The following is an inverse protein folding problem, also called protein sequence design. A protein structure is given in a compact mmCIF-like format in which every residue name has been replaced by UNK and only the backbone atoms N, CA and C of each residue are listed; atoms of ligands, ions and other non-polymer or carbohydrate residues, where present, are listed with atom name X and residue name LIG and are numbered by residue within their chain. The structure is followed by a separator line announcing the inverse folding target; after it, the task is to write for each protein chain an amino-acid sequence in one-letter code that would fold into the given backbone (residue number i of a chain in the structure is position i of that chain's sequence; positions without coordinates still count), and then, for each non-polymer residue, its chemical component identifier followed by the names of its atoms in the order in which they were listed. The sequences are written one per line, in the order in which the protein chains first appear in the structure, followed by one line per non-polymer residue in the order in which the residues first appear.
data_IF_308944939382
#
_entry.id   IF_308944939382
#
_cell.length_a   1.000
_cell.length_b   1.000
_cell.length_c   1.000
_cell.angle_alpha   90.00
_cell.angle_beta   90.00
_cell.angle_gamma   90.00
#
_symmetry.space_group_name_H-M   'P 1'
#
loop_
_entity.id
_entity.type
_entity.pdbx_description
1 polymer ?
#
# COMPACT_ATOMS: atom_id res chain seq x y z
N UNK A 1 -65.55 7.30 37.37
CA UNK A 1 -64.47 6.96 38.26
C UNK A 1 -63.06 6.98 36.90
N UNK A 2 -62.65 8.49 36.90
CA UNK A 2 -61.48 8.88 36.23
C UNK A 2 -60.15 7.68 36.44
N UNK A 3 -59.75 6.94 35.21
CA UNK A 3 -58.00 7.09 35.20
C UNK A 3 -57.51 7.44 34.21
N UNK A 4 -56.61 8.34 34.53
CA UNK A 4 -55.66 9.17 33.65
C UNK A 4 -54.20 8.53 33.15
N UNK A 5 -53.76 7.75 32.73
CA UNK A 5 -52.71 7.10 32.42
C UNK A 5 -51.96 7.65 31.51
N UNK A 6 -50.75 8.75 32.23
CA UNK A 6 -50.06 9.97 32.00
C UNK A 6 -48.88 8.93 31.18
N UNK A 7 -48.67 9.00 29.98
CA UNK A 7 -47.79 8.96 29.18
C UNK A 7 -46.82 9.59 29.56
N UNK A 8 -45.48 9.25 29.77
CA UNK A 8 -43.94 9.73 29.72
C UNK A 8 -43.31 9.65 28.72
N UNK A 9 -43.20 10.54 27.41
CA UNK A 9 -42.40 10.53 26.78
C UNK A 9 -41.00 11.63 26.77
N UNK A 10 -40.06 9.92 27.38
CA UNK A 10 -39.11 10.43 27.59
C UNK A 10 -37.97 10.51 25.92
N UNK A 11 -38.11 11.50 25.44
CA UNK A 11 -36.93 11.21 24.41
C UNK A 11 -35.65 11.28 25.02
N UNK A 12 -34.28 10.54 24.83
CA UNK A 12 -33.24 10.39 25.41
C UNK A 12 -32.76 10.77 24.35
N UNK A 13 -32.42 11.92 24.32
CA UNK A 13 -31.11 12.61 23.47
C UNK A 13 -29.81 11.99 23.48
N UNK A 14 -29.38 11.23 22.77
CA UNK A 14 -27.88 11.07 22.97
C UNK A 14 -26.94 11.81 22.92
N UNK A 15 -26.73 12.25 24.10
CA UNK A 15 -25.85 13.46 24.56
C UNK A 15 -24.46 13.39 23.71
N UNK A 16 -24.37 14.34 22.85
CA UNK A 16 -22.96 14.34 22.06
C UNK A 16 -21.57 14.46 23.05
N UNK A 17 -21.02 13.57 22.84
CA UNK A 17 -19.86 14.26 23.73
C UNK A 17 -18.77 14.59 22.77
N UNK A 18 -18.03 15.51 23.51
CA UNK A 18 -17.19 16.31 23.28
C UNK A 18 -15.73 15.92 22.76
N UNK A 19 -15.25 15.45 21.90
CA UNK A 19 -13.92 15.04 21.83
C UNK A 19 -12.78 16.07 21.88
N UNK A 20 -11.91 16.42 22.94
CA UNK A 20 -10.96 17.67 22.98
C UNK A 20 -10.32 17.13 22.15
N UNK A 21 -9.87 17.48 21.02
CA UNK A 21 -8.59 17.58 20.22
C UNK A 21 -7.26 18.80 20.71
N UNK A 22 -6.12 17.73 21.43
CA UNK A 22 -5.34 18.95 21.22
C UNK A 22 -4.10 19.06 20.43
N UNK A 23 -4.61 20.54 19.91
CA UNK A 23 -3.76 20.97 18.69
C UNK A 23 -2.43 21.97 19.47
N UNK A 24 -1.12 21.45 18.96
CA UNK A 24 0.02 21.97 19.57
C UNK A 24 -0.27 24.00 19.98
N UNK A 25 -0.60 24.48 21.26
CA UNK A 25 -0.58 25.24 21.16
C UNK A 25 -1.25 26.70 20.51
N UNK A 26 -2.14 25.82 19.29
CA UNK A 26 -3.02 27.11 18.90
C UNK A 26 -4.50 26.75 19.46
N UNK A 27 -4.94 27.44 19.26
CA UNK A 27 -6.21 27.57 19.90
C UNK A 27 -7.57 27.17 18.71
N UNK A 28 -7.41 26.61 18.00
CA UNK A 28 -8.56 26.72 16.72
C UNK A 28 -9.67 24.72 17.31
N UNK A 29 -10.52 25.80 17.28
CA UNK A 29 -11.66 25.09 17.58
C UNK A 29 -12.30 24.02 16.58
N UNK A 30 -11.90 22.76 16.96
CA UNK A 30 -12.14 22.07 15.89
C UNK A 30 -13.81 21.85 15.77
N UNK A 31 -14.34 21.09 14.35
CA UNK A 31 -15.05 20.90 13.90
C UNK A 31 -15.88 19.84 15.25
N UNK A 32 -17.44 20.18 15.83
CA UNK A 32 -17.26 18.53 16.50
C UNK A 32 -17.69 17.46 15.56
N UNK A 33 -16.87 16.53 15.36
CA UNK A 33 -17.59 15.80 14.62
C UNK A 33 -18.34 14.50 15.71
N UNK A 34 -19.86 14.08 15.55
CA UNK A 34 -20.22 13.80 15.97
C UNK A 34 -19.86 12.49 16.31
N UNK A 35 -19.84 11.38 17.50
CA UNK A 35 -19.39 10.16 17.84
C UNK A 35 -19.44 9.22 17.46
N UNK A 36 -19.28 8.25 16.36
CA UNK A 36 -19.50 7.32 15.80
C UNK A 36 -19.81 6.10 17.06
N UNK A 37 -20.74 5.56 16.51
CA UNK A 37 -21.21 4.01 17.55
C UNK A 37 -19.94 3.69 18.56
N UNK A 38 -19.19 3.77 19.03
CA UNK A 38 -18.32 3.02 19.75
C UNK A 38 -17.52 4.12 20.50
N UNK A 39 -16.17 3.51 20.84
CA UNK A 39 -15.09 3.96 21.92
C UNK A 39 -14.60 5.12 21.13
N UNK A 40 -13.76 6.39 21.66
CA UNK A 40 -13.35 7.20 20.75
C UNK A 40 -11.78 6.72 20.23
N UNK A 41 -11.11 7.02 19.24
CA UNK A 41 -9.93 6.31 18.80
C UNK A 41 -9.10 6.97 19.35
N UNK A 42 -8.20 6.10 19.90
CA UNK A 42 -6.43 6.69 20.74
C UNK A 42 -5.98 7.37 20.12
N UNK A 43 -5.41 8.16 19.63
CA UNK A 43 -4.58 8.66 19.28
C UNK A 43 -3.33 9.43 19.80
N UNK A 44 -2.30 9.44 19.37
CA UNK A 44 -0.38 9.89 19.59
C UNK A 44 -0.70 11.24 19.50
N UNK A 45 0.04 12.25 20.45
CA UNK A 45 0.15 13.14 19.76
C UNK A 45 1.66 13.37 18.22
N UNK A 46 2.36 11.85 18.92
CA UNK A 46 3.39 12.02 17.75
C UNK A 46 3.40 10.68 16.68
N UNK A 47 2.15 10.26 16.99
CA UNK A 47 2.11 8.77 15.82
C UNK A 47 0.67 8.86 15.14
N UNK A 48 0.14 10.30 15.02
CA UNK A 48 -0.48 10.75 13.90
C UNK A 48 -0.23 10.16 12.69
N UNK A 49 -0.96 9.13 11.85
CA UNK A 49 -1.15 8.65 10.55
C UNK A 49 -0.86 10.24 9.96
N UNK A 50 0.09 10.70 8.87
CA UNK A 50 -0.16 12.33 8.44
C UNK A 50 -0.46 11.61 7.01
N UNK A 51 -0.65 10.63 6.56
CA UNK A 51 -1.16 9.71 5.52
C UNK A 51 -2.18 9.44 5.80
N UNK A 52 -3.43 9.50 5.54
CA UNK A 52 -4.68 8.98 5.59
C UNK A 52 -5.71 8.71 3.93
N UNK A 53 -5.68 7.54 4.03
CA UNK A 53 -6.62 7.16 2.70
C UNK A 53 -7.69 7.92 2.99
N UNK A 54 -7.74 8.37 1.57
CA UNK A 54 -9.03 8.72 1.02
C UNK A 54 -10.26 8.25 1.50
N UNK A 55 -11.56 9.41 2.17
CA UNK A 55 -12.59 8.64 2.72
C UNK A 55 -13.57 7.80 2.00
N UNK A 56 -13.70 8.19 0.81
CA UNK A 56 -14.38 7.63 -0.12
C UNK A 56 -13.91 5.49 -0.43
N UNK A 57 -12.54 5.37 -0.08
CA UNK A 57 -12.17 3.93 0.52
C UNK A 57 -12.67 3.05 1.37
N UNK A 58 -13.55 3.80 2.34
CA UNK A 58 -13.88 3.26 3.16
C UNK A 58 -15.56 2.78 2.86
N UNK A 59 -16.11 3.22 2.00
CA UNK A 59 -17.51 2.79 1.49
C UNK A 59 -17.16 1.64 0.47
N UNK A 60 -15.61 0.95 0.60
CA UNK A 60 -15.57 -0.73 -0.04
C UNK A 60 -16.06 -1.34 0.93
N UNK A 61 -16.79 -2.77 0.01
CA UNK A 61 -17.03 -3.94 1.34
C UNK A 61 -16.17 -4.30 1.80
N UNK A 62 -14.90 -4.55 1.40
CA UNK A 62 -13.54 -5.18 1.70
C UNK A 62 -13.32 -6.49 1.41
N UNK A 63 -12.59 -7.45 1.99
CA UNK A 63 -12.49 -8.73 2.57
C UNK A 63 -11.67 -9.27 3.01
N UNK A 64 -11.47 -10.36 3.44
CA UNK A 64 -11.19 -10.46 4.37
C UNK A 64 -9.87 -11.53 4.44
N UNK A 65 -9.01 -11.02 4.95
CA UNK A 65 -7.64 -11.86 4.88
C UNK A 65 -6.81 -11.76 6.35
N UNK A 66 -7.04 -13.45 6.41
CA UNK A 66 -6.31 -13.99 7.72
C UNK A 66 -6.99 -13.21 9.28
N UNK A 67 -8.38 -12.75 9.02
CA UNK A 67 -9.07 -12.54 10.02
C UNK A 67 -9.21 -10.75 9.90
N UNK A 68 -8.21 -10.02 9.21
CA UNK A 68 -8.40 -8.79 8.83
C UNK A 68 -9.32 -8.25 7.80
N UNK A 69 -10.28 -6.68 7.84
CA UNK A 69 -11.03 -6.73 6.94
C UNK A 69 -9.86 -5.57 6.12
N UNK A 70 -9.57 -6.02 4.79
CA UNK A 70 -9.27 -4.55 3.80
C UNK A 70 -9.86 -4.52 3.07
N UNK A 71 -10.06 -2.94 3.08
CA UNK A 71 -10.59 -2.01 1.89
C UNK A 71 -9.79 -0.98 1.43
N UNK A 72 -8.18 -0.50 2.14
CA UNK A 72 -7.43 -0.01 1.35
C UNK A 72 -6.06 -0.56 1.27
N UNK A 73 -5.53 -0.59 0.08
CA UNK A 73 -4.06 -1.02 0.02
C UNK A 73 -3.25 0.29 0.21
N UNK A 74 -2.09 0.02 0.18
CA UNK A 74 -0.96 1.54 0.26
C UNK A 74 -0.18 1.05 -1.21
N UNK A 75 -0.21 1.81 -2.33
CA UNK A 75 0.93 1.46 -2.94
C UNK A 75 1.92 2.37 -3.20
N UNK A 76 3.30 1.39 -1.95
CA UNK A 76 4.57 2.00 -1.81
C UNK A 76 5.64 1.18 -1.54
N UNK A 77 6.42 1.44 -1.87
CA UNK A 77 7.68 0.69 -0.91
C UNK A 77 8.76 1.35 -0.38
N UNK A 78 8.46 2.90 -0.05
CA UNK A 78 9.10 3.79 0.70
C UNK A 78 8.55 3.47 2.44
N UNK A 79 10.08 3.24 2.91
CA UNK A 79 9.60 3.04 4.28
C UNK A 79 9.06 4.11 5.44
N UNK A 80 9.29 5.04 5.20
CA UNK A 80 8.49 6.33 5.81
C UNK A 80 7.24 6.51 5.46
N UNK A 81 6.70 6.50 4.24
CA UNK A 81 5.07 6.58 3.98
C UNK A 81 4.49 5.09 4.17
N UNK A 82 5.42 4.20 4.32
CA UNK A 82 4.85 2.99 4.57
C UNK A 82 4.39 3.11 6.12
N UNK A 83 5.38 3.38 7.02
CA UNK A 83 5.15 3.76 8.23
C UNK A 83 4.37 4.87 8.88
N UNK A 84 3.66 5.58 7.72
CA UNK A 84 2.71 6.89 8.45
C UNK A 84 1.67 6.71 7.47
N UNK A 85 1.08 5.30 7.25
CA UNK A 85 -0.21 5.50 6.73
C UNK A 85 -1.09 4.65 7.27
N UNK A 86 -2.48 5.11 7.32
CA UNK A 86 -3.47 4.28 7.92
C UNK A 86 -4.20 3.30 6.74
N UNK A 87 -3.14 2.70 6.02
CA UNK A 87 -3.87 1.55 4.58
C UNK A 87 -4.08 0.47 5.65
N UNK A 88 -5.30 -0.32 5.64
CA UNK A 88 -5.35 -1.78 5.71
C UNK A 88 -4.22 -2.81 5.49
N UNK A 89 -3.58 -2.40 4.15
CA UNK A 89 -2.55 -3.07 3.41
C UNK A 89 -1.82 -2.26 2.73
N UNK A 90 -0.44 -2.91 2.48
CA UNK A 90 0.53 -2.86 1.70
C UNK A 90 0.28 -3.19 0.65
N UNK A 91 0.46 -2.53 -0.49
CA UNK A 91 0.75 -3.08 -1.67
C UNK A 91 2.05 -2.76 -2.75
N UNK A 92 3.03 -3.65 -2.60
CA UNK A 92 4.31 -3.12 -2.95
C UNK A 92 4.68 -3.69 -3.98
N UNK A 93 4.86 -3.21 -5.29
CA UNK A 93 5.22 -3.58 -6.26
C UNK A 93 6.07 -2.34 -6.89
N UNK A 94 6.82 -2.70 -7.87
CA UNK A 94 7.75 -1.58 -8.02
C UNK A 94 8.53 -2.49 -9.78
N UNK A 95 9.21 -1.39 -10.36
CA UNK A 95 9.35 -1.43 -11.80
C UNK A 95 10.72 -2.67 -12.17
N UNK A 96 11.36 -3.16 -11.17
CA UNK A 96 12.41 -4.10 -10.96
C UNK A 96 12.40 -5.43 -10.51
N UNK A 97 13.34 -6.55 -11.11
CA UNK A 97 13.33 -7.70 -10.43
C UNK A 97 13.45 -7.58 -8.78
N UNK A 98 12.03 -8.55 -8.13
CA UNK A 98 11.99 -8.50 -7.26
C UNK A 98 13.18 -9.42 -6.10
N UNK A 99 13.70 -8.49 -5.05
CA UNK A 99 14.65 -8.92 -4.18
C UNK A 99 14.23 -9.38 -2.66
N UNK A 100 14.74 -10.03 -2.76
CA UNK A 100 14.16 -10.53 -1.05
C UNK A 100 14.55 -9.77 -0.12
N UNK A 101 15.66 -9.50 -0.18
CA UNK A 101 16.14 -7.87 1.17
C UNK A 101 15.44 -6.63 0.73
N UNK A 102 14.79 -6.35 -0.31
CA UNK A 102 13.35 -5.29 -0.02
C UNK A 102 12.21 -5.92 0.42
N UNK A 103 11.91 -6.49 -0.13
CA UNK A 103 11.23 -7.37 1.15
C UNK A 103 10.97 -7.85 1.80
N UNK A 104 11.88 -8.18 2.93
CA UNK A 104 12.50 -8.41 4.11
C UNK A 104 12.62 -6.70 4.81
N UNK A 105 13.00 -5.96 4.29
CA UNK A 105 13.21 -4.46 4.67
C UNK A 105 11.43 -3.91 4.85
N UNK A 106 11.10 -4.40 3.70
CA UNK A 106 9.55 -3.84 3.87
C UNK A 106 8.84 -4.41 5.14
N UNK A 107 8.93 -5.47 5.58
CA UNK A 107 8.42 -6.37 6.08
C UNK A 107 8.90 -6.23 7.28
N UNK A 108 9.78 -5.68 7.72
CA UNK A 108 10.31 -4.95 9.08
C UNK A 108 9.72 -4.04 9.58
N UNK A 109 9.22 -2.82 8.53
CA UNK A 109 8.49 -1.85 8.84
C UNK A 109 7.11 -1.77 9.03
N UNK A 110 6.71 -2.62 7.85
CA UNK A 110 5.24 -2.73 7.66
C UNK A 110 4.27 -3.20 9.62
N UNK A 111 3.16 -2.00 9.21
CA UNK A 111 2.61 -2.36 10.51
C UNK A 111 1.19 -3.69 10.13
N UNK A 112 1.32 -3.60 8.71
CA UNK A 112 -0.26 -3.92 7.60
C UNK A 112 0.18 -4.77 7.14
N UNK A 113 -0.71 -5.82 6.44
CA UNK A 113 -0.25 -6.75 5.80
C UNK A 113 0.10 -6.52 4.39
N UNK A 114 1.35 -7.10 4.03
CA UNK A 114 2.31 -6.86 2.73
C UNK A 114 1.89 -7.37 1.71
N UNK A 115 1.34 -7.04 0.03
CA UNK A 115 1.61 -8.15 -0.49
C UNK A 115 2.77 -7.99 -1.77
N UNK A 116 3.47 -8.23 -1.78
CA UNK A 116 4.75 -8.31 -2.96
C UNK A 116 4.48 -8.70 -4.26
N UNK A 117 4.97 -7.90 -4.99
CA UNK A 117 5.52 -8.24 -6.55
C UNK A 117 6.00 -9.10 -6.96
N UNK A 118 6.28 -10.20 -7.68
CA UNK A 118 7.12 -11.84 -7.36
C UNK A 118 7.23 -11.87 -9.04
N UNK A 119 6.18 -11.22 -10.21
CA UNK A 119 6.83 -11.46 -11.23
C UNK A 119 6.18 -11.18 -12.25
N UNK A 120 5.60 -11.32 -13.44
CA UNK A 120 4.33 -11.27 -14.85
C UNK A 120 5.26 -9.84 -15.48
N UNK A 121 6.65 -9.43 -15.26
CA UNK A 121 7.38 -8.28 -16.00
C UNK A 121 8.35 -8.88 -16.43
N UNK A 122 9.43 -8.63 -15.97
CA UNK A 122 10.86 -9.10 -15.96
C UNK A 122 11.28 -10.33 -15.28
N UNK A 123 10.65 -10.47 -14.60
CA UNK A 123 10.44 -12.19 -13.54
C UNK A 123 9.19 -12.68 -14.34
N UNK A 124 9.46 -14.23 -14.60
CA UNK A 124 8.89 -14.72 -15.14
C UNK A 124 9.31 -16.40 -15.17
N UNK A 125 8.20 -16.87 -14.77
CA UNK A 125 8.26 -18.73 -14.96
C UNK A 125 8.77 -19.04 -13.61
N UNK A 126 9.56 -20.41 -13.67
CA UNK A 126 10.28 -20.68 -12.57
C UNK A 126 10.76 -19.68 -11.34
N UNK A 127 11.26 -18.64 -11.57
CA UNK A 127 11.80 -17.49 -10.98
C UNK A 127 10.77 -16.73 -10.25
N UNK A 128 9.51 -16.45 -10.49
CA UNK A 128 8.45 -15.94 -10.05
C UNK A 128 7.85 -16.97 -8.70
N UNK A 129 7.66 -18.29 -9.14
CA UNK A 129 7.49 -19.14 -8.28
C UNK A 129 8.30 -18.93 -6.78
N UNK A 130 9.89 -19.44 -7.48
CA UNK A 130 10.72 -19.19 -6.19
C UNK A 130 11.07 -17.65 -5.48
N UNK A 131 10.10 -17.01 -6.06
CA UNK A 131 10.86 -15.59 -5.02
C UNK A 131 9.29 -15.64 -4.75
N UNK A 132 8.11 -16.06 -5.09
CA UNK A 132 6.54 -16.02 -4.11
C UNK A 132 7.04 -17.07 -3.05
N UNK A 133 7.94 -18.23 -3.12
CA UNK A 133 7.90 -18.99 -1.56
C UNK A 133 9.01 -18.68 -1.02
N UNK A 134 10.13 -17.58 -1.59
CA UNK A 134 11.28 -16.96 -0.39
C UNK A 134 9.84 -15.53 0.31
N UNK A 135 9.05 -14.51 -0.21
CA UNK A 135 8.21 -14.22 0.18
C UNK A 135 7.17 -14.13 1.02
N UNK A 136 6.59 -15.19 1.04
CA UNK A 136 6.14 -16.01 2.01
C UNK A 136 6.48 -16.97 3.14
N UNK A 137 7.82 -17.56 2.84
CA UNK A 137 8.26 -17.42 4.43
C UNK A 137 8.99 -15.83 4.84
N UNK A 138 9.27 -15.29 4.44
CA UNK A 138 9.46 -14.37 4.90
C UNK A 138 7.93 -13.55 5.67
N UNK A 139 7.54 -13.85 5.37
CA UNK A 139 5.78 -13.11 6.13
C UNK A 139 5.07 -12.21 5.26
N UNK A 140 5.13 -12.53 3.77
CA UNK A 140 4.43 -11.90 3.26
C UNK A 140 2.81 -11.83 3.27
N UNK A 141 1.63 -11.28 3.48
CA UNK A 141 0.73 -11.98 3.16
C UNK A 141 -0.14 -11.88 1.58
N UNK A 142 0.38 -12.04 1.08
CA UNK A 142 -0.11 -12.52 -0.35
C UNK A 142 0.95 -11.99 -1.21
N UNK A 143 1.10 -12.33 -2.65
CA UNK A 143 2.01 -12.09 -3.97
C UNK A 143 1.34 -11.61 -5.20
N UNK A 144 1.50 -11.06 -5.76
CA UNK A 144 1.21 -10.03 -7.23
C UNK A 144 2.02 -10.25 -8.31
N UNK A 145 1.63 -11.07 -9.42
CA UNK A 145 1.90 -11.04 -10.15
C UNK A 145 0.99 -9.85 -11.54
N UNK A 146 2.22 -9.11 -12.38
CA UNK A 146 1.65 -8.41 -13.02
C UNK A 146 1.41 -8.67 -14.22
N UNK A 147 0.49 -7.56 -14.91
CA UNK A 147 -0.79 -8.16 -16.05
C UNK A 147 0.00 -9.14 -17.18
N UNK A 148 1.14 -8.69 -17.25
CA UNK A 148 1.71 -9.47 -18.82
C UNK A 148 1.97 -11.31 -18.47
N UNK A 149 1.56 -11.69 -16.39
CA UNK A 149 1.51 -12.89 -15.85
C UNK A 149 0.63 -13.81 -16.77
N UNK A 150 1.41 -15.14 -17.43
CA UNK A 150 0.41 -16.04 -18.39
C UNK A 150 -0.96 -17.16 -16.91
N UNK A 151 -1.24 -17.43 -17.73
CA UNK A 151 -2.32 -18.20 -16.83
C UNK A 151 -1.23 -19.62 -16.31
N UNK A 152 -0.24 -20.18 -17.24
CA UNK A 152 0.28 -21.59 -16.45
C UNK A 152 1.44 -20.25 -15.42
N UNK A 153 1.98 -19.50 -15.57
CA UNK A 153 2.84 -18.95 -14.43
C UNK A 153 1.81 -18.20 -13.09
N UNK A 154 0.76 -18.27 -13.20
CA UNK A 154 -0.02 -18.22 -12.30
C UNK A 154 -0.52 -19.52 -11.11
N UNK A 155 -0.77 -20.49 -12.58
CA UNK A 155 -0.81 -21.97 -11.78
C UNK A 155 0.60 -22.57 -11.20
N UNK A 156 1.40 -22.34 -11.60
CA UNK A 156 2.94 -22.44 -11.05
C UNK A 156 3.38 -21.74 -9.37
N UNK A 157 2.79 -20.32 -9.63
CA UNK A 157 3.06 -19.82 -8.04
C UNK A 157 1.73 -20.07 -7.13
N UNK A 158 0.55 -20.12 -7.79
CA UNK A 158 -0.40 -21.01 -6.98
C UNK A 158 -0.51 -22.10 -6.41
N UNK A 159 0.92 -23.12 -7.21
CA UNK A 159 0.66 -24.32 -6.85
C UNK A 159 2.12 -24.15 -5.48
N UNK A 160 2.52 -22.89 -5.38
CA UNK A 160 4.17 -23.07 -4.72
C UNK A 160 3.56 -22.67 -3.52
N UNK A 161 2.62 -21.78 -3.38
CA UNK A 161 2.52 -20.93 -1.89
C UNK A 161 0.81 -21.43 -1.37
N UNK A 162 0.90 -20.82 -0.34
CA UNK A 162 -0.31 -21.22 0.63
C UNK A 162 -1.06 -19.68 0.74
N UNK A 163 -0.59 -18.54 0.89
CA UNK A 163 -0.84 -17.45 0.76
C UNK A 163 -1.32 -16.47 -0.96
N UNK A 164 -1.77 -15.85 -0.72
CA UNK A 164 -2.86 -15.74 -1.53
C UNK A 164 -2.08 -15.07 -3.15
N UNK A 165 -2.50 -15.44 -4.15
CA UNK A 165 -2.20 -14.75 -5.29
C UNK A 165 -2.78 -13.69 -6.28
N UNK A 166 -2.52 -12.79 -5.93
CA UNK A 166 -3.28 -11.64 -7.08
C UNK A 166 -2.37 -11.78 -8.37
N UNK A 167 -3.19 -11.67 -9.24
CA UNK A 167 -2.88 -11.37 -10.47
C UNK A 167 -3.49 -10.02 -11.04
N UNK A 168 -2.71 -9.68 -11.44
CA UNK A 168 -3.36 -7.82 -12.26
C UNK A 168 -3.40 -8.02 -13.58
N UNK A 169 -4.67 -7.23 -14.07
CA UNK A 169 -5.35 -7.51 -15.46
C UNK A 169 -5.67 -5.94 -15.97
N UNK A 170 -5.38 -5.81 -16.91
CA UNK A 170 -6.17 -4.37 -18.00
C UNK A 170 -6.97 -4.36 -18.60
N UNK A 171 -7.73 -5.47 -18.76
CA UNK A 171 -9.10 -5.71 -19.48
C UNK A 171 -9.93 -7.44 -19.15
N UNK A 172 -10.95 -7.03 -19.42
CA UNK A 172 -11.71 -8.68 -19.17
C UNK A 172 -11.74 -9.45 -20.55
N UNK A 173 -11.02 -10.70 -20.28
CA UNK A 173 -10.52 -11.08 -21.72
C UNK A 173 -10.93 -12.99 -21.33
N UNK A 174 -10.46 -13.80 -22.37
CA UNK A 174 -10.05 -15.33 -22.37
C UNK A 174 -9.04 -15.47 -20.88
N UNK A 175 -7.94 -14.50 -21.04
CA UNK A 175 -6.77 -14.89 -20.58
C UNK A 175 -7.00 -14.45 -19.13
N UNK A 176 -7.60 -13.42 -18.72
CA UNK A 176 -8.08 -13.16 -17.32
C UNK A 176 -9.17 -14.35 -16.84
N UNK A 177 -10.36 -15.04 -17.78
CA UNK A 177 -10.91 -16.16 -16.90
C UNK A 177 -9.42 -17.10 -16.70
N UNK A 178 -8.85 -17.64 -17.77
CA UNK A 178 -8.13 -18.50 -17.63
C UNK A 178 -6.80 -18.16 -15.96
N UNK A 179 -6.95 -16.99 -16.08
CA UNK A 179 -5.72 -16.60 -14.25
C UNK A 179 -6.69 -16.97 -13.27
N UNK A 180 -8.38 -16.87 -13.13
CA UNK A 180 -9.26 -17.33 -12.02
C UNK A 180 -9.11 -19.07 -12.39
N UNK A 181 -9.33 -19.54 -13.18
CA UNK A 181 -9.33 -20.81 -13.19
C UNK A 181 -7.90 -21.37 -12.82
N UNK A 182 -6.83 -20.88 -13.11
CA UNK A 182 -5.16 -21.21 -12.77
C UNK A 182 -5.10 -20.93 -11.30
N UNK A 183 -6.51 -20.24 -10.27
CA UNK A 183 -6.71 -20.41 -8.81
C UNK A 183 -5.85 -18.58 -8.52
N UNK A 184 -6.09 -17.91 -9.23
CA UNK A 184 -5.62 -16.30 -8.70
C UNK A 184 -7.07 -16.42 -7.42
N UNK A 185 -6.36 -15.62 -6.56
CA UNK A 185 -7.59 -15.51 -5.73
C UNK A 185 -7.98 -14.24 -5.50
N UNK A 186 -7.34 -13.42 -6.11
CA UNK A 186 -7.45 -12.09 -5.86
C UNK A 186 -6.78 -11.39 -7.19
N UNK A 187 -8.05 -10.68 -7.68
CA UNK A 187 -8.15 -9.95 -9.07
C UNK A 187 -7.96 -9.00 -8.84
N UNK A 188 -6.96 -7.61 -9.38
CA UNK A 188 -6.21 -6.45 -9.07
C UNK A 188 -6.68 -5.91 -10.83
N UNK A 189 -7.22 -4.88 -11.01
CA UNK A 189 -8.33 -4.42 -12.17
C UNK A 189 -7.12 -2.77 -12.29
N UNK A 190 -6.38 -2.76 -13.32
CA UNK A 190 -5.57 -1.61 -13.30
C UNK A 190 -5.86 -1.12 -14.75
N UNK A 191 -6.93 -1.01 -15.04
CA UNK A 191 -7.51 -0.58 -16.91
C UNK A 191 -7.78 0.81 -17.03
N UNK A 192 -7.38 1.74 -16.26
CA UNK A 192 -7.27 3.27 -16.02
C UNK A 192 -8.58 3.65 -15.75
N UNK A 193 -8.96 4.54 -17.70
CA UNK A 193 -10.83 4.88 -17.03
C UNK A 193 -11.27 3.64 -17.32
N UNK A 194 -10.96 2.65 -18.04
CA UNK A 194 -11.99 1.33 -17.84
C UNK A 194 -12.42 0.67 -16.83
N UNK A 195 -11.78 1.09 -15.59
CA UNK A 195 -11.41 0.37 -14.63
C UNK A 195 -12.81 -0.43 -13.97
N UNK A 196 -13.67 0.98 -13.90
CA UNK A 196 -15.12 0.44 -13.24
C UNK A 196 -15.80 -0.42 -14.69
N UNK A 197 -15.89 -0.48 -15.95
CA UNK A 197 -16.24 -1.00 -16.56
C UNK A 197 -15.85 -2.41 -16.82
N UNK A 198 -14.58 -2.79 -16.17
CA UNK A 198 -13.78 -4.29 -16.64
C UNK A 198 -14.43 -4.65 -14.89
N UNK A 199 -14.73 -3.85 -14.05
CA UNK A 199 -15.11 -4.13 -13.24
C UNK A 199 -16.65 -4.97 -12.47
N UNK A 200 -17.33 -4.11 -13.43
CA UNK A 200 -18.61 -4.89 -13.57
C UNK A 200 -18.56 -6.00 -14.36
N UNK A 201 -18.19 -5.82 -15.31
CA UNK A 201 -17.94 -7.13 -16.51
C UNK A 201 -17.36 -8.23 -15.81
N UNK A 202 -16.43 -7.99 -15.05
CA UNK A 202 -15.74 -8.93 -13.93
C UNK A 202 -16.51 -9.56 -12.71
N UNK A 203 -17.24 -8.69 -11.75
CA UNK A 203 -18.07 -9.22 -10.93
C UNK A 203 -19.32 -10.37 -11.53
N UNK A 204 -19.69 -9.45 -12.10
CA UNK A 204 -21.19 -10.54 -13.27
C UNK A 204 -20.33 -12.00 -13.44
N UNK A 205 -19.26 -12.21 -13.89
CA UNK A 205 -18.75 -13.26 -14.36
C UNK A 205 -18.51 -14.17 -12.96
N UNK A 206 -18.04 -12.94 -12.14
CA UNK A 206 -17.44 -13.94 -10.89
C UNK A 206 -18.09 -13.06 -9.44
N UNK A 207 -19.18 -13.38 -8.70
CA UNK A 207 -19.91 -12.79 -8.23
C UNK A 207 -19.53 -12.45 -6.47
N UNK A 208 -18.37 -13.58 -6.20
CA UNK A 208 -17.29 -13.41 -5.06
C UNK A 208 -16.02 -13.33 -4.95
N UNK A 209 -15.62 -13.23 -6.00
CA UNK A 209 -14.19 -12.73 -5.65
C UNK A 209 -13.93 -11.83 -5.55
N UNK A 210 -12.71 -11.73 -4.48
CA UNK A 210 -12.41 -10.47 -4.19
C UNK A 210 -11.54 -9.58 -5.34
N UNK A 211 -12.00 -8.51 -5.95
CA UNK A 211 -11.50 -7.28 -6.61
C UNK A 211 -10.69 -6.31 -5.77
N UNK A 212 -9.82 -5.93 -6.77
CA UNK A 212 -8.66 -4.59 -5.87
C UNK A 212 -8.88 -3.76 -6.93
N UNK A 213 -9.17 -2.42 -6.97
CA UNK A 213 -8.77 -1.83 -8.03
C UNK A 213 -7.78 -0.48 -7.86
N UNK A 214 -6.91 -0.26 -9.08
CA UNK A 214 -6.31 0.73 -8.60
C UNK A 214 -6.86 1.88 -8.68
N UNK A 215 -6.99 2.73 -7.43
CA UNK A 215 -7.86 4.17 -7.83
C UNK A 215 -7.69 4.97 -7.85
N UNK A 216 -8.87 5.70 -8.35
CA UNK A 216 -8.91 6.90 -9.26
C UNK A 216 -8.10 8.15 -8.19
N UNK A 217 -8.07 9.40 -8.93
CA UNK A 217 -7.32 10.64 -8.45
C UNK A 217 -8.29 11.17 -7.77
N UNK A 218 -9.78 10.92 -8.57
CA UNK A 218 -10.68 12.10 -8.22
C UNK A 218 -11.75 11.35 -7.20
N UNK A 219 -12.77 12.09 -6.07
CA UNK A 219 -13.75 11.16 -5.28
C UNK A 219 -14.78 10.61 -6.38
N UNK A 220 -15.35 10.96 -7.81
CA UNK A 220 -15.85 10.73 -8.96
C UNK A 220 -15.51 9.16 -9.43
N UNK A 221 -14.59 9.46 -9.56
CA UNK A 221 -13.91 7.99 -10.23
C UNK A 221 -13.73 6.85 -9.35
N UNK A 222 -13.40 7.57 -7.98
CA UNK A 222 -13.17 6.43 -6.90
C UNK A 222 -14.93 5.80 -6.95
N UNK A 223 -15.37 6.87 -6.62
CA UNK A 223 -17.16 6.55 -6.22
C UNK A 223 -17.56 5.56 -6.89
N UNK A 224 -17.34 5.79 -8.40
CA UNK A 224 -17.64 4.84 -9.86
C UNK A 224 -17.14 3.45 -9.91
N UNK A 225 -15.77 2.97 -9.18
CA UNK A 225 -15.02 2.19 -9.18
C UNK A 225 -15.73 1.36 -7.79
N UNK A 226 -16.03 1.65 -6.96
CA UNK A 226 -16.87 0.76 -5.87
C UNK A 226 -18.09 0.77 -6.15
N UNK A 227 -18.82 1.56 -6.55
CA UNK A 227 -20.35 1.44 -6.91
C UNK A 227 -20.28 0.19 -8.34
N UNK A 228 -19.33 0.32 -9.09
CA UNK A 228 -18.92 -0.85 -10.16
C UNK A 228 -18.50 -2.52 -9.20
N UNK A 229 -18.35 -2.71 -7.92
CA UNK A 229 -18.39 -3.88 -7.13
C UNK A 229 -17.25 -3.96 -6.88
N UNK A 230 -16.03 -2.90 -6.81
CA UNK A 230 -14.94 -3.49 -6.21
C UNK A 230 -14.89 -3.53 -4.70
N UNK A 231 -13.75 -4.62 -4.09
CA UNK A 231 -13.91 -4.61 -2.62
C UNK A 231 -12.90 -3.59 -1.94
N UNK A 232 -11.65 -3.54 -2.47
CA UNK A 232 -10.59 -2.45 -1.88
C UNK A 232 -10.00 -2.10 -3.03
N UNK A 233 -9.22 -0.56 -2.65
CA UNK A 233 -8.57 0.12 -3.54
C UNK A 233 -7.17 0.42 -3.31
N UNK A 234 -6.68 0.44 -4.11
CA UNK A 234 -5.43 0.45 -4.33
C UNK A 234 -5.12 1.93 -4.39
N UNK A 235 -4.46 2.85 -3.25
CA UNK A 235 -4.17 3.95 -3.05
C UNK A 235 -2.62 4.98 -3.25
N UNK A 236 -2.09 5.04 -4.49
CA UNK A 236 -0.86 5.80 -4.83
C UNK A 236 -0.67 7.42 -3.81
N UNK A 237 -0.27 7.22 -2.62
CA UNK A 237 0.02 8.47 -1.70
C UNK A 237 0.91 9.59 -2.51
N UNK A 238 1.08 10.59 -2.01
CA UNK A 238 1.58 12.00 -2.19
C UNK A 238 3.57 10.88 -1.97
N UNK A 239 4.47 11.80 -2.90
CA UNK A 239 5.73 10.93 -2.95
C UNK A 239 6.20 11.57 -1.33
N UNK A 240 7.90 11.36 -1.32
CA UNK A 240 8.20 11.94 -0.07
C UNK A 240 8.95 13.38 -0.15
N UNK A 241 8.80 13.72 -1.67
CA UNK A 241 9.39 14.79 -2.54
C UNK A 241 8.35 15.75 -2.27
N UNK A 242 7.22 15.43 -2.88
CA UNK A 242 6.05 15.98 -2.91
C UNK A 242 5.24 16.46 -1.07
N UNK A 243 5.71 15.66 -0.49
CA UNK A 243 5.04 16.14 0.71
C UNK A 243 6.00 16.64 1.76
N UNK A 244 7.69 16.84 1.52
CA UNK A 244 8.91 17.46 1.59
C UNK A 244 8.23 19.10 1.08
N UNK A 245 7.67 19.26 -0.24
CA UNK A 245 7.71 20.46 -0.71
C UNK A 245 6.48 20.91 -0.15
N UNK A 246 5.39 20.46 0.22
CA UNK A 246 4.11 20.88 1.21
C UNK A 246 4.45 21.31 2.15
N UNK A 247 5.22 21.07 2.92
CA UNK A 247 5.61 21.10 4.44
C UNK A 247 6.85 22.29 4.36
N UNK A 248 7.31 22.91 3.11
CA UNK A 248 8.30 23.46 3.23
C UNK A 248 7.32 25.19 2.77
N UNK A 249 6.34 24.64 1.81
CA UNK A 249 5.72 25.66 1.08
C UNK A 249 4.82 26.57 3.00
N UNK A 250 4.27 25.55 3.89
CA UNK A 250 2.90 25.92 4.90
C UNK A 250 4.41 26.33 6.26
N UNK A 251 5.92 26.28 6.09
CA UNK A 251 6.83 26.69 6.71
C UNK A 251 7.28 28.05 6.51
N UNK A 252 7.05 28.50 5.22
CA UNK A 252 7.30 29.85 4.45
C UNK A 252 6.04 30.71 5.03
N UNK A 253 5.13 30.14 4.56
CA UNK A 253 3.84 31.18 4.74
C UNK A 253 3.56 31.14 6.30
N UNK A 254 3.98 30.30 7.56
CA UNK A 254 4.07 30.24 8.89
C UNK A 254 4.87 31.73 8.85
N UNK A 255 6.04 31.41 8.62
CA UNK A 255 7.22 32.73 8.84
C UNK A 255 6.59 33.87 8.27
N UNK A 256 6.00 34.06 6.98
CA UNK A 256 5.82 35.32 6.53
C UNK A 256 4.64 35.99 7.58
N UNK A 257 3.77 35.09 7.86
CA UNK A 257 2.77 35.40 8.82
C UNK A 257 3.27 36.65 10.03
N UNK A 258 4.32 35.58 10.73
CA UNK A 258 4.90 35.77 11.86
C UNK A 258 5.54 37.10 11.73
N UNK A 259 6.06 37.25 11.08
CA UNK A 259 6.93 38.37 10.62
C UNK A 259 6.36 39.33 10.61
N UNK A 260 4.86 39.40 9.36
CA UNK A 260 4.03 40.43 9.83
C UNK A 260 3.72 40.74 10.83
N UNK A 261 3.46 39.85 11.92
CA UNK A 261 2.87 39.95 13.24
C UNK A 261 3.86 40.91 13.97
N UNK A 262 4.90 40.77 13.71
CA UNK A 262 5.81 41.57 14.78
C UNK A 262 6.00 43.17 14.39
N UNK A 263 5.75 43.40 13.22
CA UNK A 263 6.29 44.77 12.77
C UNK A 263 5.31 45.29 13.45
N UNK A 264 3.85 44.97 13.53
CA UNK A 264 2.45 45.52 14.11
C UNK A 264 2.61 45.69 15.70
N UNK A 265 3.44 45.08 16.13
CA UNK A 265 3.72 44.80 17.49
C UNK A 265 4.53 45.38 18.19
N UNK A 266 5.58 46.08 17.36
CA UNK A 266 6.65 46.85 17.24
C UNK A 266 7.17 48.10 17.67
N UNK A 267 5.70 48.80 16.68
CA UNK A 267 4.85 50.05 17.32
C UNK A 267 4.43 50.32 18.33
N UNK A 268 3.84 49.53 19.01
CA UNK A 268 3.66 49.72 20.21
C UNK A 268 4.34 49.72 21.86
N UNK A 269 5.47 49.09 22.11
CA UNK A 269 6.32 48.77 23.24
C UNK A 269 7.56 48.69 22.94
N UNK A 270 7.51 50.30 23.43
CA UNK A 270 9.19 50.57 23.86
C UNK A 270 9.45 50.28 25.32
N UNK A 271 10.56 49.71 25.57
CA UNK A 271 11.71 49.61 26.49
C UNK A 271 10.71 47.78 27.71
N UNK A 272 11.95 47.08 27.05
CA UNK A 272 11.84 45.89 28.43
C UNK A 272 13.08 45.14 27.67
N UNK A 273 14.02 44.98 28.27
CA UNK A 273 15.31 44.29 28.17
C UNK A 273 14.62 42.60 28.72
N UNK A 274 14.89 41.68 27.67
CA UNK A 274 14.66 40.33 27.74
C UNK A 274 15.84 39.46 27.01
N UNK A 275 16.54 39.14 27.93
CA UNK A 275 17.46 37.88 27.36
C UNK A 275 17.17 36.99 26.04
N UNK A 276 17.79 36.85 25.14
CA UNK A 276 18.09 36.19 24.08
C UNK A 276 18.01 35.18 24.03
N UNK A 277 17.11 33.96 23.80
CA UNK A 277 17.15 32.70 23.62
C UNK A 277 17.87 32.58 22.42
N UNK A 278 19.21 32.08 22.95
CA UNK A 278 19.98 31.59 20.92
C UNK A 278 19.56 31.00 20.09
N UNK A 279 19.43 31.96 19.25
CA UNK A 279 18.98 31.70 17.53
C UNK A 279 19.53 29.93 16.90
N UNK A 280 18.91 29.19 16.88
CA UNK A 280 18.95 28.59 15.58
C UNK A 280 19.37 28.59 14.37
N UNK A 281 20.59 28.52 13.85
CA UNK A 281 21.07 28.97 12.37
C UNK A 281 19.96 28.46 11.69
N UNK A 282 20.05 29.99 10.81
CA UNK A 282 18.78 29.05 9.61
C UNK A 282 19.65 28.12 8.68
N UNK A 283 18.99 27.19 8.90
CA UNK A 283 19.23 26.05 7.47
C UNK A 283 19.30 26.56 6.40
N UNK A 284 20.75 26.65 5.40
CA UNK A 284 21.22 26.40 3.90
C UNK A 284 19.75 26.37 3.13
N UNK A 285 19.29 27.21 2.07
CA UNK A 285 18.53 27.18 1.16
C UNK A 285 19.25 25.91 0.17
N UNK A 286 18.33 25.04 -0.27
CA UNK A 286 18.76 23.61 -0.78
C UNK A 286 17.97 24.14 -2.28
N UNK A 287 18.01 25.24 -2.50
CA UNK A 287 17.49 25.74 -4.19
C UNK A 287 18.71 26.35 -4.74
N UNK A 288 19.83 26.21 -3.77
CA UNK A 288 21.01 27.00 -4.22
C UNK A 288 22.31 26.03 -4.48
N UNK A 289 22.11 24.94 -3.66
CA UNK A 289 23.05 24.03 -3.99
C UNK A 289 23.41 23.93 -5.63
N UNK A 290 24.32 23.92 -5.94
CA UNK A 290 24.76 23.56 -7.11
C UNK A 290 24.58 22.41 -7.28
N UNK A 291 23.40 21.50 -8.50
CA UNK A 291 23.09 20.51 -8.73
C UNK A 291 24.86 20.05 -9.36
N UNK A 292 24.88 18.88 -8.50
CA UNK A 292 26.50 18.18 -9.36
C UNK A 292 26.02 17.70 -10.59
N UNK A 293 27.04 18.81 -11.13
CA UNK A 293 27.19 18.50 -12.62
C UNK A 293 27.32 16.92 -12.76
N UNK A 294 26.32 16.10 -13.32
CA UNK A 294 26.60 14.64 -13.31
C UNK A 294 27.25 14.90 -14.77
N UNK A 295 28.72 14.82 -15.60
CA UNK A 295 29.32 14.61 -16.44
C UNK A 295 28.43 13.72 -17.52
N UNK A 296 27.64 14.35 -18.57
CA UNK A 296 26.84 14.01 -19.45
C UNK A 296 28.11 13.24 -20.42
N UNK A 297 28.74 12.07 -19.95
CA UNK A 297 29.65 11.26 -20.72
C UNK A 297 30.01 10.47 -20.46
N UNK A 298 29.36 8.98 -20.12
CA UNK A 298 29.67 7.95 -20.49
C UNK A 298 28.09 7.21 -21.27
N UNK A 299 27.92 7.71 -22.15
CA UNK A 299 27.73 6.53 -23.18
C UNK A 299 28.19 5.62 -23.97
N UNK A 300 28.60 4.43 -23.21
CA UNK A 300 29.29 3.53 -23.27
C UNK A 300 28.54 2.83 -24.81
N UNK A 301 29.13 3.92 -26.26
CA UNK A 301 28.73 2.62 -27.61
C UNK A 301 29.60 1.66 -27.01
N UNK A 302 28.24 0.39 -27.36
CA UNK A 302 28.90 -0.98 -27.65
C UNK A 302 29.12 -1.07 -28.60
N UNK A 303 30.65 -1.76 -29.18
CA UNK A 303 30.63 -1.93 -30.76
C UNK A 303 29.67 -2.85 -30.99
N UNK A 304 29.40 -3.11 -32.20
CA UNK A 304 28.24 -4.40 -33.11
C UNK A 304 29.56 -5.03 -33.46
N UNK A 305 30.26 -5.79 -32.75
CA UNK A 305 30.90 -6.77 -33.57
C UNK A 305 31.26 -7.91 -32.31
N UNK A 306 30.56 -8.51 -31.91
CA UNK A 306 31.07 -9.98 -31.50
C UNK A 306 29.89 -11.44 -31.30
N UNK A 307 29.54 -11.57 -32.33
CA UNK A 307 28.98 -12.63 -32.46
C UNK A 307 29.25 -13.67 -32.28
N UNK A 308 30.08 -13.99 -30.79
CA UNK A 308 30.86 -15.13 -30.55
C UNK A 308 29.75 -16.60 -30.27
N UNK A 309 29.60 -17.35 -30.69
CA UNK A 309 29.07 -18.44 -30.71
C UNK A 309 29.18 -19.16 -29.63
N UNK A 310 28.41 -18.91 -28.33
CA UNK A 310 27.97 -19.81 -27.25
C UNK A 310 28.52 -20.99 -27.24
N UNK A 311 29.79 -21.75 -26.71
CA UNK A 311 29.65 -22.98 -26.76
C UNK A 311 28.78 -24.14 -25.99
N UNK A 312 28.26 -25.07 -26.61
CA UNK A 312 27.05 -25.63 -25.90
C UNK A 312 27.36 -26.26 -24.60
N UNK A 313 26.98 -25.75 -23.61
CA UNK A 313 26.88 -26.45 -22.50
C UNK A 313 26.84 -27.54 -22.19
N UNK A 314 27.82 -28.65 -21.63
CA UNK A 314 27.17 -29.95 -21.77
C UNK A 314 26.64 -30.34 -20.40
N UNK A 315 25.91 -31.30 -20.65
CA UNK A 315 24.73 -31.80 -19.04
C UNK A 315 25.60 -32.10 -18.58
N UNK A 316 25.02 -31.21 -16.68
CA UNK A 316 25.49 -31.14 -15.61
C UNK A 316 25.09 -32.45 -15.22
N UNK A 317 25.70 -33.61 -15.08
CA UNK A 317 25.64 -34.89 -14.50
C UNK A 317 25.80 -34.81 -13.01
N UNK A 318 25.09 -34.51 -12.22
CA UNK A 318 24.82 -34.54 -10.89
C UNK A 318 25.74 -36.40 -10.13
N UNK A 319 26.64 -36.06 -9.27
CA UNK A 319 27.65 -37.11 -8.50
C UNK A 319 27.16 -37.75 -7.64
N UNK A 320 25.58 -37.62 -7.42
CA UNK A 320 25.05 -37.74 -6.09
C UNK A 320 23.51 -39.05 -6.23
N UNK A 321 24.32 -40.21 -6.98
CA UNK A 321 23.79 -41.59 -7.04
C UNK A 321 23.57 -41.77 -5.33
N UNK A 322 22.27 -41.37 -4.35
CA UNK A 322 22.11 -41.67 -3.26
C UNK A 322 21.79 -43.13 -3.56
N UNK A 323 22.75 -44.24 -3.05
CA UNK A 323 22.33 -45.65 -2.48
C UNK A 323 21.70 -45.59 -1.39
N UNK A 324 20.28 -45.63 -1.31
CA UNK A 324 19.37 -46.17 -0.18
C UNK A 324 19.58 -47.34 -0.18
N UNK A 325 19.68 -47.72 1.04
CA UNK A 325 19.72 -49.59 1.63
C UNK A 325 18.62 -50.12 1.47
N UNK A 326 18.14 -51.04 0.79
CA UNK A 326 17.14 -51.84 0.99
C UNK A 326 16.77 -52.17 1.81
N UNK A 327 15.90 -51.64 2.79
CA UNK A 327 14.85 -52.37 3.83
C UNK A 327 14.34 -54.16 3.36
N UNK A 328 14.66 -55.11 4.10
CA UNK A 328 14.06 -56.24 4.30
C UNK A 328 12.72 -56.41 4.19
N UNK A 329 12.58 -57.07 3.15
CA UNK A 329 10.45 -57.30 3.46
C UNK A 329 9.91 -58.13 4.55
N UNK A 330 9.63 -58.08 5.67
CA UNK A 330 9.00 -58.84 6.45
C UNK A 330 7.69 -59.71 6.15
N UNK A 331 7.90 -60.46 5.75
CA UNK A 331 6.65 -61.54 5.41
C UNK A 331 5.79 -61.71 6.43
N UNK A 332 4.86 -61.46 5.83
CA UNK A 332 3.30 -61.97 6.04
C UNK A 332 3.72 -63.41 6.98
N UNK A 333 3.24 -63.98 8.14
CA UNK A 333 2.91 -65.03 7.96
C UNK A 333 1.00 -64.98 8.98
N UNK A 334 0.71 -65.70 8.00
CA UNK A 334 -1.20 -66.19 8.43
C UNK A 334 -1.03 -67.12 9.68
N UNK A 335 -2.20 -66.68 10.08
CA UNK A 335 -3.21 -67.80 10.36
C UNK A 335 -4.33 -66.59 11.08
#
# INVERSE_FOLDING_TARGET
MSDQSNAIAGADQPSARRSIIFTDGTDAIGEVVPAADGPSPIEGRLRKAPLRVPEGYGECTGFTLFGRRIRSLLYSTDVAVIRNSNADAIFAVYPFTAQPAITQALLTVAEAPLFVGVGGGTTTGRRAAELAAVSEMQGAAGVVLNSPATPDMVAQVVSTVDIPVVASITRFDEVTRQKVEAGARIINVAAGRNTAAVIRELREAYPNLPILATGGKTPEVTGATVEAGANALIWAPPSITELQRDMMVRYREREAVEAVGTEDAGAAAGAGTTEAEPAVPPMPDITDMPVADVPAGVVDTVPPEAEAAVPASKPFVSPFKSRLPRLPFLGRHGR
#
